data_IF_634233682163
#
_entry.id   IF_634233682163
#
_cell.length_a   1.000
_cell.length_b   1.000
_cell.length_c   1.000
_cell.angle_alpha   90.00
_cell.angle_beta   90.00
_cell.angle_gamma   90.00
#
_symmetry.space_group_name_H-M   'P 1'
#
loop_
_entity.id
_entity.type
_entity.pdbx_description
1 polymer ?
#
# COMPACT_ATOMS: atom_id res chain seq x y z
N UNK A 1 0.27 24.59 -3.45
CA UNK A 1 0.79 23.75 -2.28
C UNK A 1 1.48 22.50 -2.68
N UNK A 2 1.73 22.36 -1.81
CA UNK A 2 2.63 20.46 -1.89
C UNK A 2 1.48 19.33 -1.41
N UNK A 3 1.87 18.57 -2.14
CA UNK A 3 0.35 17.59 -2.11
C UNK A 3 0.99 16.78 -0.30
N UNK A 4 -0.26 16.70 0.41
CA UNK A 4 0.06 16.06 1.36
C UNK A 4 -0.63 14.28 1.42
N UNK A 5 0.73 13.58 1.72
CA UNK A 5 0.77 11.94 1.44
C UNK A 5 0.17 11.56 3.02
N UNK A 6 -0.17 10.56 2.69
CA UNK A 6 -1.00 9.86 3.66
C UNK A 6 -0.31 8.36 3.44
N UNK A 7 0.11 7.71 4.08
CA UNK A 7 0.34 6.34 4.41
C UNK A 7 -0.03 5.85 5.42
N UNK A 8 -1.02 4.56 4.79
CA UNK A 8 -1.77 3.72 5.74
C UNK A 8 -1.32 2.28 5.58
N UNK A 9 -1.10 1.61 7.29
CA UNK A 9 -0.34 0.49 6.95
C UNK A 9 -0.92 -0.37 7.19
N UNK A 10 -1.62 -1.51 6.90
CA UNK A 10 -2.18 -2.57 7.10
C UNK A 10 -2.73 -3.81 7.79
N UNK A 11 -3.61 -3.85 8.81
CA UNK A 11 -4.30 -4.63 9.56
C UNK A 11 -3.27 -3.85 11.32
N UNK A 12 -3.22 -5.11 12.05
CA UNK A 12 -2.22 -4.15 13.76
C UNK A 12 -1.73 -5.86 14.74
N UNK A 13 -1.89 -5.85 15.27
CA UNK A 13 -0.98 -6.74 16.19
C UNK A 13 -1.79 -7.94 16.93
N UNK A 14 -3.75 -7.32 16.60
CA UNK A 14 -4.63 -7.99 16.85
C UNK A 14 -5.60 -8.36 15.82
N UNK A 15 -5.01 -8.60 14.69
CA UNK A 15 -5.68 -9.14 13.34
C UNK A 15 -5.11 -10.25 13.14
N UNK A 16 -5.93 -11.53 13.58
CA UNK A 16 -5.71 -12.53 13.58
C UNK A 16 -5.40 -13.07 11.79
N UNK A 17 -4.58 -13.91 11.60
CA UNK A 17 -4.70 -14.77 9.88
C UNK A 17 -3.83 -13.76 8.88
N UNK A 18 -3.32 -12.61 9.62
CA UNK A 18 -2.70 -12.25 8.68
C UNK A 18 -1.37 -12.62 8.57
N UNK A 19 -0.78 -13.21 8.19
CA UNK A 19 0.56 -13.65 7.88
C UNK A 19 0.70 -14.77 7.19
N UNK A 20 2.52 -15.34 7.27
CA UNK A 20 2.48 -16.52 6.36
C UNK A 20 2.54 -17.78 6.93
N UNK A 21 2.01 -18.80 6.27
CA UNK A 21 1.96 -20.06 6.66
C UNK A 21 2.40 -20.45 8.36
N UNK A 22 4.04 -20.06 8.20
CA UNK A 22 4.68 -20.15 9.05
C UNK A 22 5.26 -19.33 10.21
N UNK A 23 4.41 -18.59 10.31
CA UNK A 23 4.19 -16.73 10.91
C UNK A 23 5.78 -16.39 10.62
N UNK A 24 6.90 -16.39 9.47
CA UNK A 24 7.87 -15.98 9.62
C UNK A 24 7.90 -14.11 9.18
N UNK A 25 6.72 -13.99 8.42
CA UNK A 25 6.15 -12.92 7.97
C UNK A 25 4.63 -12.31 8.72
N UNK A 26 5.13 -11.36 9.82
CA UNK A 26 3.38 -10.55 9.72
C UNK A 26 3.06 -9.55 9.12
N UNK A 27 2.22 -9.61 8.36
CA UNK A 27 1.55 -8.54 8.00
C UNK A 27 2.01 -7.01 8.38
N UNK A 28 0.69 -6.69 9.38
CA UNK A 28 0.91 -5.90 10.29
C UNK A 28 2.48 -5.06 10.75
N UNK A 29 3.93 -6.36 11.19
CA UNK A 29 4.45 -5.24 11.70
C UNK A 29 5.49 -5.23 10.54
N UNK A 30 5.09 -5.99 9.23
CA UNK A 30 6.19 -5.58 8.20
C UNK A 30 5.71 -4.24 7.34
N UNK A 31 4.46 -4.23 7.56
CA UNK A 31 3.65 -2.49 6.67
C UNK A 31 3.82 -1.71 7.31
N UNK A 32 4.48 -1.80 9.14
CA UNK A 32 5.17 -0.37 9.81
C UNK A 32 5.96 -0.33 9.07
N UNK A 33 7.11 -1.11 9.13
CA UNK A 33 8.26 -1.22 9.21
C UNK A 33 8.63 -0.39 7.24
N UNK A 34 7.67 -0.61 6.57
CA UNK A 34 8.15 -0.16 5.28
C UNK A 34 7.33 1.28 5.38
N UNK A 35 6.15 1.41 5.82
CA UNK A 35 5.66 2.47 5.97
C UNK A 35 6.39 3.72 7.12
N UNK A 36 7.11 3.50 7.84
CA UNK A 36 8.09 4.38 8.72
C UNK A 36 9.54 4.24 7.80
N UNK A 37 9.53 3.41 7.13
CA UNK A 37 11.12 4.09 6.46
C UNK A 37 11.08 4.82 5.03
N UNK A 38 9.55 4.45 4.48
CA UNK A 38 8.97 5.67 3.77
C UNK A 38 8.62 6.84 3.95
N UNK A 39 7.98 6.84 5.70
CA UNK A 39 7.95 8.73 5.62
C UNK A 39 9.21 8.84 6.57
N UNK A 40 10.01 8.11 7.00
CA UNK A 40 11.71 8.65 6.99
C UNK A 40 12.10 9.44 5.86
N UNK A 41 12.25 8.68 4.58
CA UNK A 41 13.03 8.94 3.47
C UNK A 41 12.05 10.36 3.00
N UNK A 42 11.14 10.29 2.70
CA UNK A 42 10.23 11.23 1.83
C UNK A 42 10.07 12.62 3.17
N UNK A 43 10.09 12.42 4.06
CA UNK A 43 10.44 13.87 5.27
C UNK A 43 11.74 14.48 5.17
N UNK A 44 12.66 13.41 5.61
CA UNK A 44 14.32 13.96 5.07
C UNK A 44 14.11 14.86 3.65
N UNK A 45 13.13 14.54 2.46
CA UNK A 45 13.37 14.89 1.09
C UNK A 45 12.48 16.40 1.01
N UNK A 46 11.83 16.59 2.02
CA UNK A 46 11.07 18.03 2.51
C UNK A 46 9.39 17.56 1.79
N UNK A 47 8.87 16.16 1.82
CA UNK A 47 7.72 16.43 1.37
C UNK A 47 6.67 16.41 2.37
N UNK A 48 5.96 16.70 2.78
CA UNK A 48 4.06 16.43 3.62
C UNK A 48 3.89 15.43 3.47
N UNK A 49 4.68 14.51 5.00
CA UNK A 49 3.90 13.14 4.60
C UNK A 49 3.34 12.38 6.12
N UNK A 50 2.99 11.92 6.33
CA UNK A 50 1.78 11.20 7.76
C UNK A 50 1.83 9.68 7.81
N UNK A 51 2.22 9.09 8.80
CA UNK A 51 1.79 7.92 9.30
C UNK A 51 0.07 8.32 9.63
N UNK A 52 -0.76 7.30 8.76
CA UNK A 52 -2.33 7.21 9.28
C UNK A 52 -2.25 6.47 10.66
N UNK A 53 -1.98 5.35 10.65
CA UNK A 53 -1.64 4.46 12.00
C UNK A 53 -0.73 4.23 12.05
N UNK A 54 -0.02 5.01 13.33
CA UNK A 54 1.13 4.77 14.69
C UNK A 54 1.05 3.97 15.49
N UNK A 55 -0.22 3.58 15.84
CA UNK A 55 -0.73 2.86 16.63
C UNK A 55 -0.49 1.05 16.08
N UNK A 56 0.36 0.16 16.92
CA UNK A 56 0.64 -1.30 17.08
C UNK A 56 -0.74 -2.40 17.25
N UNK A 57 -1.66 -1.85 17.57
CA UNK A 57 -3.53 -2.40 17.29
C UNK A 57 -4.07 -2.16 16.28
N UNK A 58 -4.68 -2.82 15.66
CA UNK A 58 -6.01 -2.61 14.65
C UNK A 58 -6.86 -1.43 14.88
N UNK A 59 -6.44 -0.68 14.20
CA UNK A 59 -7.83 0.78 13.92
C UNK A 59 -8.61 0.29 13.01
N UNK A 60 -10.73 0.90 13.48
CA UNK A 60 -11.56 0.36 12.43
C UNK A 60 -10.90 1.14 11.40
N UNK A 61 -11.20 0.55 10.18
CA UNK A 61 -11.49 1.30 8.99
C UNK A 61 -12.09 2.25 8.78
N UNK A 62 -13.25 2.43 9.52
CA UNK A 62 -14.21 3.65 9.84
C UNK A 62 -13.07 4.86 10.51
N UNK A 63 -12.88 4.43 11.48
CA UNK A 63 -11.76 5.49 12.02
C UNK A 63 -10.42 6.44 11.28
N UNK A 64 -9.66 4.90 10.58
CA UNK A 64 -8.50 5.36 9.39
C UNK A 64 -9.03 6.02 8.54
N UNK A 65 -10.51 5.75 7.88
CA UNK A 65 -11.15 6.99 7.13
C UNK A 65 -11.28 8.27 7.49
N UNK A 66 -11.87 8.32 9.18
CA UNK A 66 -12.29 10.05 9.48
C UNK A 66 -11.09 10.26 9.47
N UNK A 67 -9.23 9.85 9.67
CA UNK A 67 -8.50 10.59 9.86
C UNK A 67 -8.02 11.09 8.43
N UNK A 68 -8.25 9.84 7.50
CA UNK A 68 -7.57 10.65 6.03
C UNK A 68 -8.75 11.81 5.57
N UNK A 69 -10.23 11.95 5.96
CA UNK A 69 -11.12 12.79 5.57
C UNK A 69 -10.83 14.17 6.70
N UNK A 70 -9.86 13.94 7.79
CA UNK A 70 -9.65 15.11 8.21
C UNK A 70 -8.60 16.23 7.94
N UNK A 71 -7.78 15.26 6.87
CA UNK A 71 -6.82 16.20 6.41
C UNK A 71 -7.70 16.81 4.95
N UNK A 72 -7.94 15.74 4.25
CA UNK A 72 -9.11 16.49 3.22
C UNK A 72 -9.97 17.73 3.54
N UNK A 73 -10.36 17.80 4.86
CA UNK A 73 -11.16 19.06 5.46
C UNK A 73 -10.21 19.95 5.09
N UNK A 74 -8.91 19.91 5.40
CA UNK A 74 -7.98 20.59 6.10
C UNK A 74 -7.19 21.18 4.85
N UNK A 75 -7.03 20.24 4.00
CA UNK A 75 -5.75 20.80 2.72
C UNK A 75 -6.65 20.68 1.55
N UNK A 76 -7.98 20.24 1.31
CA UNK A 76 -8.92 19.84 0.04
C UNK A 76 -8.06 18.82 -0.55
N UNK A 77 -9.33 18.16 -1.17
CA UNK A 77 -9.25 16.89 -2.06
C UNK A 77 -8.43 16.16 -2.76
N UNK A 78 -7.84 17.29 -3.70
CA UNK A 78 -7.09 17.62 -4.70
C UNK A 78 -5.55 17.23 -4.31
N UNK A 79 -5.36 18.12 -2.81
CA UNK A 79 -4.47 18.03 -2.41
C UNK A 79 -3.80 17.24 -1.07
N UNK A 80 -4.66 15.92 -1.08
CA UNK A 80 -4.31 14.92 -0.54
C UNK A 80 -4.35 13.57 -1.26
N UNK A 81 -3.33 12.97 -0.84
CA UNK A 81 -3.12 10.86 -1.49
C UNK A 81 -3.23 10.54 -0.37
N UNK A 82 -3.58 8.81 -0.79
CA UNK A 82 -3.34 8.03 -0.15
C UNK A 82 -3.22 7.04 -0.23
N UNK A 83 -2.14 5.95 0.51
CA UNK A 83 -1.88 5.35 0.03
C UNK A 83 -1.64 3.83 1.41
N UNK A 84 -2.71 3.12 0.92
CA UNK A 84 -2.72 1.39 1.92
C UNK A 84 -1.87 0.65 1.59
N UNK A 85 -0.81 0.00 2.46
CA UNK A 85 0.34 -0.63 2.20
C UNK A 85 -0.10 -1.60 2.95
N UNK A 86 0.01 -3.72 1.94
CA UNK A 86 -0.60 -4.41 2.11
C UNK A 86 0.33 -5.58 2.02
N UNK A 87 0.11 -6.73 2.51
CA UNK A 87 0.96 -7.79 1.45
C UNK A 87 -0.32 -8.57 1.17
N UNK A 88 -0.33 -9.30 -0.15
CA UNK A 88 -1.81 -10.31 -0.48
C UNK A 88 -1.59 -11.57 -0.01
N UNK A 89 -3.10 -12.45 0.40
CA UNK A 89 -3.27 -14.23 0.52
C UNK A 89 -3.74 -14.50 -0.76
N UNK A 90 -3.39 -15.54 -0.98
CA UNK A 90 -4.08 -16.62 -2.05
C UNK A 90 -5.14 -16.99 -1.66
N UNK A 91 -5.06 -17.43 -0.09
CA UNK A 91 -5.87 -18.02 0.36
C UNK A 91 -6.11 -17.92 2.34
N UNK A 92 -7.22 -18.65 2.34
CA UNK A 92 -7.23 -18.62 4.27
C UNK A 92 -7.13 -19.63 4.70
N UNK A 93 -6.52 -20.49 4.34
CA UNK A 93 -6.44 -22.04 4.88
C UNK A 93 -4.81 -22.31 5.62
N UNK A 94 -4.40 -21.55 6.21
CA UNK A 94 -3.16 -21.28 6.70
C UNK A 94 -1.84 -22.43 5.52
N UNK A 95 -2.09 -22.07 4.31
CA UNK A 95 -1.41 -23.05 3.10
C UNK A 95 -0.45 -21.86 2.68
N UNK A 96 0.51 -22.57 2.06
CA UNK A 96 1.21 -22.17 0.84
C UNK A 96 0.67 -22.19 -0.16
N UNK A 97 0.85 -21.03 -0.94
CA UNK A 97 0.16 -20.63 -2.36
C UNK A 97 1.00 -20.79 -3.56
N UNK A 98 0.80 -20.56 -4.73
CA UNK A 98 1.39 -20.17 -5.99
C UNK A 98 1.14 -19.09 -6.50
N UNK A 99 0.06 -18.29 -6.30
CA UNK A 99 -0.21 -17.17 -6.73
C UNK A 99 1.10 -16.64 -6.03
N UNK A 100 1.88 -15.50 -7.08
CA UNK A 100 2.98 -14.63 -6.40
C UNK A 100 3.14 -13.18 -7.40
N UNK A 101 4.13 -12.25 -6.89
CA UNK A 101 3.52 -10.61 -7.55
C UNK A 101 2.41 -9.88 -7.19
N UNK A 102 3.33 -8.77 -7.24
CA UNK A 102 3.21 -7.28 -6.67
C UNK A 102 1.52 -6.88 -7.70
N UNK A 103 0.18 -5.96 -7.22
CA UNK A 103 -0.58 -5.75 -7.19
C UNK A 103 -0.63 -4.24 -7.10
N UNK A 104 -1.65 -3.17 -7.48
CA UNK A 104 -2.33 -2.21 -7.17
C UNK A 104 -3.81 -2.56 -7.19
N UNK A 105 -4.57 -1.63 -6.41
CA UNK A 105 -6.08 -1.59 -6.30
C UNK A 105 -6.57 -0.46 -5.77
N UNK A 106 -7.51 -0.06 -6.74
CA UNK A 106 -8.38 1.29 -6.56
C UNK A 106 -9.92 1.13 -6.25
N UNK A 107 -10.61 1.99 -5.49
CA UNK A 107 -11.94 1.74 -5.49
C UNK A 107 -12.67 1.38 -6.72
N UNK A 108 -14.09 0.41 -6.62
CA UNK A 108 -14.91 0.09 -8.41
C UNK A 108 -14.87 1.58 -9.08
N UNK A 109 -14.94 2.54 -8.62
CA UNK A 109 -15.46 3.88 -9.02
C UNK A 109 -14.45 4.60 -9.06
N UNK A 110 -13.11 4.61 -9.55
CA UNK A 110 -12.00 5.29 -9.23
C UNK A 110 -11.96 6.90 -10.11
N UNK A 111 -11.46 7.82 -9.07
CA UNK A 111 -11.42 9.53 -9.45
C UNK A 111 -10.19 8.83 -10.58
N UNK A 112 -10.04 9.44 -11.78
CA UNK A 112 -9.08 9.86 -12.50
C UNK A 112 -7.44 9.98 -12.26
N UNK A 113 -7.20 10.88 -10.59
CA UNK A 113 -6.17 11.11 -9.79
C UNK A 113 -5.72 9.93 -9.43
N UNK A 114 -6.77 8.73 -9.05
CA UNK A 114 -6.66 7.15 -8.18
C UNK A 114 -6.15 6.47 -9.18
N UNK A 115 -6.78 6.96 -10.75
CA UNK A 115 -5.99 5.66 -11.95
C UNK A 115 -4.62 6.50 -12.44
N UNK A 116 -4.53 7.56 -12.33
CA UNK A 116 -3.01 7.99 -12.77
C UNK A 116 -1.89 7.60 -11.48
N UNK A 117 -2.27 7.81 -10.31
CA UNK A 117 -1.25 7.26 -8.98
C UNK A 117 -1.36 5.71 -9.41
N UNK A 118 -2.63 4.87 -9.55
CA UNK A 118 -2.16 3.15 -9.64
C UNK A 118 -1.68 2.84 -10.70
N UNK A 119 -1.42 3.95 -12.14
CA UNK A 119 -0.61 3.34 -13.18
C UNK A 119 1.02 3.82 -12.99
N UNK A 120 1.01 4.68 -11.87
CA UNK A 120 2.43 5.29 -11.80
C UNK A 120 3.14 4.09 -10.65
N UNK A 121 2.61 3.82 -9.91
CA UNK A 121 2.85 2.63 -9.12
C UNK A 121 3.08 1.53 -9.85
N UNK A 122 2.19 1.36 -10.88
CA UNK A 122 2.03 -0.10 -11.54
C UNK A 122 4.01 -0.16 -12.43
N UNK A 123 3.98 1.34 -13.26
CA UNK A 123 4.74 1.56 -14.26
C UNK A 123 6.58 1.45 -13.39
N UNK A 124 6.36 1.87 -12.26
CA UNK A 124 7.63 2.16 -11.22
C UNK A 124 8.13 1.05 -10.81
N UNK A 125 6.92 -0.18 -10.27
CA UNK A 125 7.38 -1.89 -10.39
C UNK A 125 7.51 -2.22 -11.27
N UNK A 126 7.26 -2.06 -12.47
CA UNK A 126 7.19 -2.96 -13.66
C UNK A 126 8.84 -2.68 -14.17
N UNK A 127 9.42 -0.95 -14.23
CA UNK A 127 10.84 -0.43 -14.63
C UNK A 127 11.67 -1.29 -13.79
N UNK A 128 11.42 -1.64 -12.50
CA UNK A 128 12.06 -2.05 -11.81
C UNK A 128 12.72 -3.65 -11.75
N UNK A 129 12.09 -4.05 -12.63
CA UNK A 129 11.98 -5.62 -13.50
C UNK A 129 11.31 -6.44 -12.35
N UNK A 130 10.26 -6.09 -11.24
CA UNK A 130 9.55 -6.83 -10.39
C UNK A 130 8.16 -7.72 -11.05
N UNK A 131 7.89 -8.47 -10.87
CA UNK A 131 6.90 -9.30 -11.29
C UNK A 131 5.48 -8.72 -10.69
N UNK A 132 4.73 -8.45 -11.86
CA UNK A 132 3.31 -7.52 -11.81
C UNK A 132 2.20 -8.61 -11.80
N UNK A 133 0.90 -8.44 -11.05
CA UNK A 133 0.09 -8.82 -11.88
C UNK A 133 -1.09 -7.78 -12.02
N UNK A 134 -2.00 -7.84 -13.31
CA UNK A 134 -3.07 -7.21 -13.83
C UNK A 134 -3.89 -7.93 -13.75
N UNK A 135 -5.37 -7.13 -13.85
CA UNK A 135 -6.43 -8.23 -14.12
C UNK A 135 -6.70 -8.45 -15.59
N UNK A 136 -6.22 -7.26 -16.95
CA UNK A 136 -6.33 -7.27 -17.82
C UNK A 136 -4.70 -7.06 -18.42
N UNK A 137 -4.59 -7.47 -20.08
CA UNK A 137 -3.15 -6.44 -20.72
C UNK A 137 -3.41 -4.93 -21.00
N UNK A 138 -4.86 -4.25 -20.90
CA UNK A 138 -5.39 -2.94 -20.78
C UNK A 138 -5.39 -2.38 -19.78
N UNK A 139 -5.17 -3.19 -18.87
CA UNK A 139 -5.73 -2.43 -17.18
C UNK A 139 -4.86 -2.55 -16.42
N UNK A 140 -3.93 -1.73 -15.43
CA UNK A 140 -3.09 -2.07 -14.59
C UNK A 140 -3.06 -2.25 -13.29
N UNK A 141 -4.48 -1.59 -12.82
CA UNK A 141 -5.02 -1.46 -11.35
C UNK A 141 -6.22 -2.99 -11.44
N UNK A 142 -6.61 -3.22 -10.40
CA UNK A 142 -7.44 -4.22 -9.94
C UNK A 142 -8.66 -3.36 -9.25
N UNK A 143 -9.82 -3.52 -9.40
CA UNK A 143 -11.02 -2.61 -8.25
C UNK A 143 -11.36 -3.27 -7.94
N UNK A 144 -11.08 -2.75 -6.70
CA UNK A 144 -11.82 -3.76 -5.21
C UNK A 144 -13.04 -2.14 -4.23
N UNK A 145 -14.05 -2.72 -3.92
CA UNK A 145 -14.47 -2.11 -2.89
C UNK A 145 -14.13 -1.90 -1.30
N UNK A 146 -12.79 -2.14 -1.23
CA UNK A 146 -12.25 -2.19 0.12
C UNK A 146 -12.50 -0.45 0.67
N UNK A 147 -13.17 -1.33 1.89
CA UNK A 147 -13.43 0.12 2.79
C UNK A 147 -12.79 1.15 2.58
N UNK A 148 -11.23 1.21 2.83
CA UNK A 148 -10.67 2.50 2.86
C UNK A 148 -10.27 3.07 1.82
N UNK A 149 -10.72 2.82 0.53
CA UNK A 149 -10.70 3.11 -0.94
C UNK A 149 -12.17 3.92 -0.98
N UNK A 150 -12.89 3.37 -0.89
CA UNK A 150 -14.33 3.56 -1.03
C UNK A 150 -14.53 5.09 -0.12
N UNK A 151 -14.24 4.88 0.92
CA UNK A 151 -15.14 5.83 1.85
C UNK A 151 -13.37 6.87 2.00
N UNK A 152 -12.45 6.94 1.72
CA UNK A 152 -11.42 7.74 1.95
C UNK A 152 -11.58 9.07 0.27
N UNK A 153 -11.92 10.27 0.95
CA UNK A 153 -12.47 11.43 -0.01
C UNK A 153 -11.14 12.46 -0.77
N UNK A 154 -10.04 11.52 -1.13
CA UNK A 154 -9.42 11.43 -1.96
C UNK A 154 -8.40 11.16 -2.92
N UNK A 155 -7.51 11.03 -3.94
CA UNK A 155 -7.07 9.82 -4.61
C UNK A 155 -6.56 8.71 -3.69
N UNK A 156 -7.11 7.93 -3.52
CA UNK A 156 -6.93 6.67 -2.84
C UNK A 156 -6.07 5.11 -3.81
N UNK A 157 -5.15 4.64 -3.55
CA UNK A 157 -4.67 3.17 -3.48
C UNK A 157 -4.53 2.41 -2.70
N UNK A 158 -4.59 0.67 -2.89
CA UNK A 158 -3.83 -0.32 -2.07
C UNK A 158 -3.11 -0.83 -2.82
N UNK A 159 -1.75 -0.71 -2.13
CA UNK A 159 -0.52 -1.95 -2.47
C UNK A 159 -0.59 -3.28 -2.08
N UNK A 160 -0.25 -4.45 -2.75
CA UNK A 160 -0.29 -5.83 -2.54
C UNK A 160 1.11 -5.91 -2.54
N UNK A 161 1.78 -5.81 -1.83
CA UNK A 161 3.64 -6.10 -1.74
C UNK A 161 3.59 -7.54 -1.90
N UNK A 162 3.38 -8.28 -3.18
CA UNK A 162 3.33 -9.52 -2.71
C UNK A 162 2.64 -10.51 -2.00
N UNK A 163 2.94 -11.69 -1.83
CA UNK A 163 1.82 -12.68 -1.37
C UNK A 163 2.58 -13.37 -0.06
N UNK A 164 1.90 -12.88 0.84
CA UNK A 164 2.23 -13.88 2.64
C UNK A 164 1.97 -14.93 2.60
N UNK A 165 1.43 -15.51 1.55
CA UNK A 165 1.38 -17.18 1.50
C UNK A 165 1.80 -17.52 0.42
N UNK A 166 2.84 -17.02 -0.07
CA UNK A 166 3.82 -17.73 -1.31
C UNK A 166 5.54 -17.62 -0.54
N UNK A 167 6.16 -18.66 -0.67
CA UNK A 167 7.20 -18.87 0.23
C UNK A 167 8.60 -18.20 -0.50
N UNK A 168 8.49 -17.83 -2.06
CA UNK A 168 9.38 -17.23 -2.80
C UNK A 168 8.82 -15.46 -2.41
N UNK A 169 7.77 -15.17 -2.31
CA UNK A 169 7.44 -13.61 -2.35
C UNK A 169 8.06 -13.42 -0.75
N UNK A 170 7.80 -14.31 0.40
CA UNK A 170 8.14 -14.26 1.35
C UNK A 170 9.34 -14.11 2.14
N UNK A 171 10.02 -14.87 1.26
CA UNK A 171 11.84 -15.21 1.30
C UNK A 171 12.47 -13.41 0.81
N UNK A 172 11.74 -13.20 -0.34
CA UNK A 172 12.18 -12.09 -0.62
C UNK A 172 11.52 -10.84 0.15
N UNK A 173 10.54 -10.60 0.53
CA UNK A 173 10.15 -9.39 1.45
C UNK A 173 10.52 -9.42 2.77
N UNK A 174 11.32 -10.09 3.16
CA UNK A 174 12.28 -10.59 4.48
C UNK A 174 13.59 -10.30 4.19
N UNK A 175 14.29 -10.67 3.15
CA UNK A 175 15.46 -10.34 2.73
C UNK A 175 15.48 -8.61 3.13
N UNK A 176 16.82 -7.92 3.22
CA UNK A 176 17.34 -6.83 3.29
C UNK A 176 16.84 -5.79 1.87
N UNK A 177 17.44 -6.71 0.62
CA UNK A 177 16.93 -6.22 -0.70
C UNK A 177 15.36 -6.10 -1.21
N UNK A 178 15.06 -6.92 -0.95
CA UNK A 178 13.52 -6.95 -1.01
C UNK A 178 12.41 -6.09 -0.45
N UNK A 179 13.03 -6.03 1.08
CA UNK A 179 12.33 -4.82 1.97
C UNK A 179 12.94 -3.33 1.23
N UNK A 180 13.69 -3.35 0.98
CA UNK A 180 14.39 -2.15 0.18
C UNK A 180 14.00 -1.30 -0.74
N UNK A 181 13.87 -2.87 -1.92
CA UNK A 181 12.95 -2.58 -3.03
C UNK A 181 11.58 -2.27 -2.55
N UNK A 182 10.74 -2.54 -1.71
CA UNK A 182 9.09 -2.11 -1.59
C UNK A 182 9.20 -0.45 -1.13
N UNK A 183 10.64 -0.29 -0.08
CA UNK A 183 10.20 1.24 0.10
C UNK A 183 11.13 1.98 -0.92
N UNK A 184 11.66 1.50 -2.19
CA UNK A 184 12.18 2.32 -2.75
C UNK A 184 10.89 2.80 -4.50
N UNK A 185 9.85 1.40 -4.43
CA UNK A 185 9.25 1.49 -5.29
C UNK A 185 8.20 2.68 -5.14
N UNK A 186 7.52 2.52 -3.67
CA UNK A 186 6.66 3.57 -3.18
C UNK A 186 7.08 4.99 -3.06
N UNK A 187 8.43 5.35 -2.62
CA UNK A 187 8.96 6.72 -2.44
C UNK A 187 9.48 7.08 -4.34
N UNK A 188 9.59 6.54 -5.29
CA UNK A 188 10.25 6.79 -6.72
C UNK A 188 8.53 7.20 -7.34
N UNK A 189 7.33 6.53 -6.85
CA UNK A 189 6.61 5.97 -7.19
C UNK A 189 5.18 7.68 -6.50
N UNK A 190 5.74 7.67 -5.81
CA UNK A 190 4.82 9.36 -4.94
C UNK A 190 6.49 10.59 -5.66
N UNK A 191 7.58 10.72 -5.39
CA UNK A 191 7.84 11.40 -6.17
C UNK A 191 7.45 11.59 -7.59
N UNK A 192 7.18 10.50 -8.41
CA UNK A 192 6.67 10.53 -9.42
C UNK A 192 5.14 11.18 -9.69
N UNK A 193 4.77 11.09 -8.41
CA UNK A 193 3.37 11.78 -9.14
C UNK A 193 2.86 13.27 -8.06
N UNK A 194 3.92 13.60 -7.14
CA UNK A 194 3.67 14.84 -6.98
C UNK A 194 4.08 15.80 -8.00
N UNK A 195 5.02 15.14 -8.89
CA UNK A 195 5.55 16.20 -9.77
C UNK A 195 4.30 16.36 -11.10
#
# INVERSE_FOLDING_TARGET
MDKVILLDNGHGENTLGKCSPDNSLLEWKYTRKVVKKIHERLAEKGYNVHILVPEDNDIALGERCKRVNKFVTEYGKDNVMLISVHCNAAGSDGKWHKAKGWQVHTFSSPSDESIRLANILFDTVSEMGLKTRRPMPSQNYWTNDFWILKHSKCPAVLTENFFQDNKEDVEFLLSEEGFNTIVKLHIDAIMKYCK
#
